data_IF_663828129802
#
_entry.id   IF_663828129802
#
_cell.length_a   1.000
_cell.length_b   1.000
_cell.length_c   1.000
_cell.angle_alpha   90.00
_cell.angle_beta   90.00
_cell.angle_gamma   90.00
#
_symmetry.space_group_name_H-M   'P 1'
#
loop_
_entity.id
_entity.type
_entity.pdbx_description
1 polymer ?
#
# COMPACT_ATOMS: atom_id res chain seq x y z
N UNK A 1 8.58 14.10 -24.80
CA UNK A 1 8.51 15.10 -23.88
C UNK A 1 9.57 16.79 -23.80
N UNK A 2 11.25 16.05 -24.14
CA UNK A 2 12.80 16.60 -24.06
C UNK A 2 12.00 17.82 -25.16
N UNK A 3 12.04 17.05 -26.24
CA UNK A 3 12.04 18.38 -27.56
C UNK A 3 10.66 19.37 -27.28
N UNK A 4 9.50 19.14 -26.45
CA UNK A 4 8.37 20.10 -26.39
C UNK A 4 8.86 20.84 -25.72
N UNK A 5 9.65 20.44 -24.49
CA UNK A 5 10.25 21.44 -23.96
C UNK A 5 11.32 22.12 -23.86
N UNK A 6 12.43 22.34 -24.80
CA UNK A 6 13.12 22.53 -25.93
C UNK A 6 12.57 23.88 -26.53
N UNK A 7 11.63 23.14 -27.60
CA UNK A 7 10.75 24.26 -28.58
C UNK A 7 9.64 25.07 -27.98
N UNK A 8 9.37 24.83 -26.94
CA UNK A 8 8.81 25.97 -25.96
C UNK A 8 9.43 27.23 -24.92
N UNK A 9 10.66 26.47 -25.06
CA UNK A 9 11.66 27.61 -24.25
C UNK A 9 11.91 26.96 -22.32
N UNK A 10 10.95 26.21 -22.46
CA UNK A 10 11.39 25.34 -20.86
C UNK A 10 12.70 25.05 -20.17
N UNK A 11 13.49 24.65 -21.08
CA UNK A 11 14.77 23.72 -21.00
C UNK A 11 15.33 24.20 -22.01
N UNK A 12 16.99 24.26 -21.81
CA UNK A 12 17.86 24.48 -22.36
C UNK A 12 18.65 23.49 -23.58
N UNK A 13 18.97 23.84 -24.39
CA UNK A 13 20.03 22.56 -24.58
C UNK A 13 21.07 22.29 -24.44
N UNK A 14 21.53 21.01 -24.10
CA UNK A 14 23.13 20.86 -23.02
C UNK A 14 24.16 20.12 -24.38
N UNK A 15 24.32 20.66 -25.44
CA UNK A 15 25.24 20.29 -26.01
C UNK A 15 24.80 18.71 -26.60
N UNK A 16 23.95 17.77 -25.88
CA UNK A 16 23.35 16.20 -26.18
C UNK A 16 21.92 15.95 -25.72
N UNK A 17 21.33 15.26 -25.96
CA UNK A 17 20.11 14.68 -25.43
C UNK A 17 20.51 14.26 -23.85
N UNK A 18 21.92 13.53 -24.17
CA UNK A 18 21.93 12.91 -22.70
C UNK A 18 22.11 13.92 -21.84
N UNK A 19 23.06 15.00 -21.91
CA UNK A 19 23.17 15.54 -21.48
C UNK A 19 22.07 16.71 -20.92
N UNK A 20 21.09 17.65 -21.51
CA UNK A 20 19.89 17.78 -21.41
C UNK A 20 18.81 17.22 -20.98
N UNK A 21 18.70 15.85 -21.00
CA UNK A 21 18.19 14.87 -19.94
C UNK A 21 18.46 15.17 -18.55
N UNK A 22 19.79 14.82 -18.21
CA UNK A 22 20.62 14.54 -17.32
C UNK A 22 20.25 15.40 -16.22
N UNK A 23 20.45 16.74 -17.05
CA UNK A 23 20.09 18.09 -16.26
C UNK A 23 18.65 18.53 -15.80
N UNK A 24 17.78 18.19 -16.70
CA UNK A 24 16.61 18.60 -16.39
C UNK A 24 15.01 17.90 -16.17
N UNK A 25 15.80 15.78 -16.33
CA UNK A 25 14.56 15.31 -16.24
C UNK A 25 15.14 14.24 -15.94
N UNK A 26 16.32 13.83 -15.62
CA UNK A 26 16.70 12.72 -14.69
C UNK A 26 15.85 12.40 -13.60
N UNK A 27 15.64 10.88 -13.17
CA UNK A 27 15.23 11.23 -11.84
C UNK A 27 15.99 11.54 -10.69
N UNK A 28 16.53 11.52 -10.20
CA UNK A 28 17.56 12.34 -9.19
C UNK A 28 17.65 14.15 -9.32
N UNK A 29 17.41 14.61 -10.21
CA UNK A 29 17.15 15.93 -9.93
C UNK A 29 15.65 16.34 -10.18
N UNK A 30 14.90 15.65 -10.34
CA UNK A 30 13.28 15.65 -10.17
C UNK A 30 13.34 16.64 -8.39
N UNK A 31 11.65 17.12 -8.77
CA UNK A 31 11.86 17.51 -7.11
C UNK A 31 10.30 17.03 -7.31
N UNK A 32 10.51 16.21 -6.45
CA UNK A 32 9.47 15.45 -5.79
C UNK A 32 8.58 15.28 -4.88
N UNK A 33 9.05 17.02 -4.32
CA UNK A 33 8.07 17.66 -3.20
C UNK A 33 7.24 18.92 -3.95
N UNK A 34 7.56 18.72 -4.93
CA UNK A 34 6.44 20.08 -5.69
C UNK A 34 5.26 19.78 -5.45
N UNK A 35 4.84 21.08 -4.78
CA UNK A 35 3.29 21.15 -3.97
C UNK A 35 2.26 21.28 -5.46
N UNK A 36 2.51 22.17 -6.18
CA UNK A 36 2.03 22.18 -7.62
C UNK A 36 1.52 20.76 -8.03
N UNK A 37 2.88 20.12 -8.61
CA UNK A 37 3.02 18.63 -9.16
C UNK A 37 1.72 17.72 -8.74
N UNK A 38 1.99 17.66 -7.33
CA UNK A 38 0.66 17.12 -6.52
C UNK A 38 -0.62 17.40 -6.51
N UNK A 39 -0.43 18.99 -6.44
CA UNK A 39 -1.96 19.13 -6.51
C UNK A 39 -2.30 19.25 -8.20
N UNK A 40 -1.80 19.32 -8.86
CA UNK A 40 -2.20 19.12 -10.20
C UNK A 40 -2.82 17.46 -10.37
N UNK A 41 -1.99 16.73 -9.89
CA UNK A 41 -2.43 15.35 -10.06
C UNK A 41 -3.32 14.78 -9.10
N UNK A 42 -3.69 15.47 -7.88
CA UNK A 42 -4.82 15.51 -7.39
C UNK A 42 -5.85 15.61 -7.88
N UNK A 43 -5.93 17.53 -9.02
CA UNK A 43 -7.34 17.69 -9.29
C UNK A 43 -7.41 16.66 -10.47
N UNK A 44 -6.81 16.10 -11.19
CA UNK A 44 -7.16 14.82 -12.09
C UNK A 44 -6.43 15.10 -13.49
N UNK A 45 -4.65 16.09 -13.52
CA UNK A 45 -4.17 16.08 -14.32
C UNK A 45 -3.31 14.64 -14.07
N UNK A 46 -3.85 13.63 -14.46
CA UNK A 46 -3.11 11.99 -14.91
C UNK A 46 -3.16 11.78 -16.14
N UNK A 47 -3.15 12.42 -16.56
CA UNK A 47 -2.92 11.79 -18.66
C UNK A 47 -1.82 10.88 -18.80
N UNK A 48 -0.62 11.14 -18.16
CA UNK A 48 0.33 10.59 -18.32
C UNK A 48 1.23 9.83 -17.05
N UNK A 49 -0.26 9.65 -16.13
CA UNK A 49 0.66 8.76 -15.23
C UNK A 49 0.13 7.29 -15.41
N UNK A 50 1.26 6.36 -15.39
CA UNK A 50 1.25 4.79 -15.49
C UNK A 50 0.07 4.24 -14.27
N UNK A 51 -1.40 3.75 -15.12
CA UNK A 51 -2.27 2.87 -14.41
C UNK A 51 -3.22 3.77 -13.72
N UNK A 52 -2.90 5.00 -13.61
CA UNK A 52 -4.08 6.08 -13.00
C UNK A 52 -4.70 6.80 -14.18
N UNK A 53 -4.55 6.34 -15.75
CA UNK A 53 -4.81 7.10 -16.95
C UNK A 53 -6.17 6.47 -16.92
N UNK A 54 -6.96 5.93 -15.90
CA UNK A 54 -8.38 5.25 -16.36
C UNK A 54 -9.16 5.75 -15.21
N UNK A 55 -10.31 5.28 -15.49
CA UNK A 55 -11.77 6.17 -14.55
C UNK A 55 -11.49 5.48 -13.11
N UNK A 56 -10.84 4.56 -12.65
CA UNK A 56 -10.84 4.38 -11.47
C UNK A 56 -9.70 4.78 -10.50
N UNK A 57 -8.25 5.09 -11.72
CA UNK A 57 -7.23 5.45 -11.49
C UNK A 57 -7.06 6.99 -11.04
N UNK A 58 -7.76 7.85 -11.67
CA UNK A 58 -8.34 9.08 -11.79
C UNK A 58 -9.57 8.99 -10.54
N UNK A 59 -10.12 8.29 -9.90
CA UNK A 59 -11.20 8.33 -9.02
C UNK A 59 -10.09 8.13 -7.55
N UNK A 60 -9.48 7.48 -7.46
CA UNK A 60 -8.84 6.75 -6.64
C UNK A 60 -7.58 8.35 -6.55
N UNK A 61 -7.14 8.80 -7.14
CA UNK A 61 -6.08 10.02 -7.37
C UNK A 61 -6.49 11.11 -6.10
N UNK A 62 -7.99 11.79 -6.55
CA UNK A 62 -8.63 12.51 -6.48
C UNK A 62 -8.94 12.04 -4.97
N UNK A 63 -9.47 10.94 -4.60
CA UNK A 63 -9.71 10.70 -3.34
C UNK A 63 -8.61 10.42 -2.21
N UNK A 64 -7.38 9.76 -2.34
CA UNK A 64 -6.30 9.71 -2.00
C UNK A 64 -5.10 11.33 -1.41
N UNK A 65 -5.47 11.94 -2.88
CA UNK A 65 -4.67 12.92 -2.68
C UNK A 65 -3.21 12.76 -2.21
N UNK A 66 -2.78 11.96 -2.94
CA UNK A 66 -0.82 11.73 -2.34
C UNK A 66 -0.34 13.15 -2.69
N UNK A 67 0.76 13.48 -1.64
CA UNK A 67 1.62 14.03 -1.68
C UNK A 67 3.57 13.79 -1.54
N UNK A 68 3.32 12.52 -2.06
CA UNK A 68 4.63 11.96 -2.14
C UNK A 68 4.57 10.59 -2.97
N UNK A 69 5.76 10.30 -3.69
CA UNK A 69 5.99 9.20 -4.29
C UNK A 69 5.62 7.89 -3.81
N UNK A 70 5.74 7.90 -2.38
CA UNK A 70 5.42 6.61 -1.16
C UNK A 70 3.74 6.79 -1.20
N UNK A 71 2.97 7.57 -1.36
CA UNK A 71 1.89 7.51 -1.24
C UNK A 71 1.15 7.07 -2.32
N UNK A 72 1.88 7.76 -3.87
CA UNK A 72 1.15 7.53 -5.08
C UNK A 72 1.60 5.84 -5.04
N UNK A 73 2.54 5.19 -4.97
CA UNK A 73 2.61 3.76 -4.90
C UNK A 73 1.89 3.16 -3.90
N UNK A 74 1.19 3.47 -2.39
CA UNK A 74 0.16 3.00 -1.93
C UNK A 74 -1.10 3.31 -2.78
N UNK A 75 -1.25 4.61 -3.19
CA UNK A 75 -2.60 4.55 -3.94
C UNK A 75 -2.76 3.77 -5.28
N UNK A 76 -1.30 3.23 -6.30
CA UNK A 76 -1.48 2.62 -7.31
C UNK A 76 -1.81 0.81 -6.46
N UNK A 77 -1.28 0.40 -5.49
CA UNK A 77 -1.68 -0.55 -4.66
C UNK A 77 -2.99 -0.94 -4.29
N UNK A 78 -3.49 0.16 -3.80
CA UNK A 78 -4.57 0.15 -2.90
C UNK A 78 -6.07 -0.29 -4.43
N UNK A 79 -5.88 0.94 -4.84
CA UNK A 79 -7.41 0.91 -6.11
C UNK A 79 -7.19 -0.53 -6.73
N UNK A 80 -6.77 -1.45 -6.11
CA UNK A 80 -7.32 -2.63 -7.22
C UNK A 80 -7.71 -3.69 -6.37
N UNK A 81 -7.41 -3.08 -4.74
CA UNK A 81 -8.15 -3.72 -3.82
C UNK A 81 -9.73 -3.97 -3.81
N UNK A 82 -10.66 -5.18 -3.63
CA UNK A 82 -12.14 -5.00 -3.39
C UNK A 82 -12.14 -6.06 -2.29
N UNK A 83 -12.76 -5.29 -1.26
CA UNK A 83 -13.41 -5.90 0.16
C UNK A 83 -14.84 -6.01 -0.03
N UNK A 84 -15.24 -7.15 0.87
CA UNK A 84 -16.65 -6.93 0.88
C UNK A 84 -17.21 -5.82 2.00
N UNK A 85 -18.33 -4.93 2.08
CA UNK A 85 -17.86 -3.89 2.82
C UNK A 85 -17.01 -2.57 2.71
N UNK A 86 -16.54 -1.99 3.83
CA UNK A 86 -16.23 -0.55 2.95
C UNK A 86 -14.49 -0.63 2.75
N UNK A 87 -14.35 -0.09 1.41
CA UNK A 87 -13.41 -0.34 0.90
C UNK A 87 -11.80 -0.42 1.13
N UNK A 88 -10.79 -0.72 0.78
CA UNK A 88 -9.35 -0.39 0.95
C UNK A 88 -8.84 1.18 1.20
N UNK A 89 -9.51 1.59 -0.01
CA UNK A 89 -9.07 3.36 0.04
C UNK A 89 -10.13 3.75 0.29
N UNK A 90 -11.21 3.95 1.32
CA UNK A 90 -11.80 4.54 2.31
C UNK A 90 -11.37 4.10 3.71
N UNK A 91 -10.87 3.03 4.08
CA UNK A 91 -10.16 3.09 5.32
C UNK A 91 -8.54 3.74 4.77
N UNK A 92 -8.06 3.31 4.15
CA UNK A 92 -6.55 4.19 3.52
C UNK A 92 -6.60 5.64 3.98
N UNK A 93 -7.86 6.42 3.34
CA UNK A 93 -8.11 7.98 3.12
C UNK A 93 -8.46 8.37 5.18
N UNK A 94 -9.13 7.17 5.25
CA UNK A 94 -9.18 7.61 6.98
C UNK A 94 -8.10 7.53 8.02
N UNK A 95 -7.45 6.49 7.54
CA UNK A 95 -6.45 6.50 8.65
C UNK A 95 -5.14 7.75 8.55
N UNK A 96 -4.98 8.06 7.47
CA UNK A 96 -4.45 8.77 6.45
C UNK A 96 -4.53 10.24 7.23
N UNK A 97 -5.81 10.62 6.87
CA UNK A 97 -5.98 11.95 7.89
C UNK A 97 -6.46 12.05 9.42
N UNK A 98 -6.38 10.35 10.03
CA UNK A 98 -6.71 10.69 11.51
C UNK A 98 -6.10 8.96 12.15
N UNK A 99 -5.15 9.14 12.10
CA UNK A 99 -3.99 7.91 12.33
C UNK A 99 -4.39 7.16 13.15
N UNK A 100 -5.24 7.96 14.51
CA UNK A 100 -5.30 7.73 15.95
C UNK A 100 -6.64 6.42 15.44
N UNK A 101 -7.26 6.44 14.09
CA UNK A 101 -8.72 5.94 14.17
C UNK A 101 -7.64 4.46 13.81
N UNK A 102 -6.82 4.20 13.28
CA UNK A 102 -6.23 2.67 13.20
C UNK A 102 -5.51 2.41 14.09
N UNK A 103 -4.48 3.09 15.51
CA UNK A 103 -4.75 2.48 16.72
C UNK A 103 -6.17 2.42 17.51
N UNK A 104 -6.78 2.69 17.30
CA UNK A 104 -8.22 2.80 18.66
C UNK A 104 -8.69 1.61 17.66
N UNK A 105 -8.98 1.01 16.22
CA UNK A 105 -9.26 -0.09 16.00
C UNK A 105 -8.43 -1.15 16.19
N UNK A 106 -7.36 -0.98 16.38
CA UNK A 106 -6.29 -2.05 16.96
C UNK A 106 -6.78 -2.92 18.71
N UNK A 107 -7.21 -1.58 18.98
CA UNK A 107 -7.50 -1.72 20.61
C UNK A 107 -8.33 -1.77 20.96
N UNK A 108 -9.36 -1.74 20.34
CA UNK A 108 -11.19 -2.67 20.10
C UNK A 108 -10.89 -3.67 19.65
N UNK A 109 -10.04 -4.18 18.83
CA UNK A 109 -9.75 -5.47 18.27
C UNK A 109 -9.12 -6.66 19.75
N UNK A 110 -8.64 -5.61 20.91
CA UNK A 110 -8.46 -6.09 21.86
C UNK A 110 -6.56 -6.61 21.55
N UNK A 111 -6.10 -5.79 20.92
CA UNK A 111 -4.29 -5.75 20.87
C UNK A 111 -3.75 -4.81 22.09
N UNK A 112 -2.70 -5.46 22.15
CA UNK A 112 -1.66 -5.17 23.70
C UNK A 112 -1.48 -3.86 23.20
N UNK A 113 -0.22 -3.44 23.61
CA UNK A 113 0.42 -2.29 23.15
C UNK A 113 2.13 -2.91 22.50
N UNK A 114 2.22 -4.01 23.52
CA UNK A 114 3.15 -5.46 22.62
C UNK A 114 2.67 -5.59 21.10
N UNK A 115 1.49 -6.02 21.00
CA UNK A 115 1.41 -6.27 19.95
C UNK A 115 1.19 -5.34 19.00
N UNK A 116 0.61 -4.06 19.25
CA UNK A 116 0.41 -2.85 18.13
C UNK A 116 1.80 -2.77 17.60
N UNK A 117 2.97 -2.70 18.21
CA UNK A 117 4.41 -2.30 17.87
C UNK A 117 4.58 -3.28 16.83
N UNK A 118 3.60 -4.77 17.26
CA UNK A 118 4.17 -5.83 16.22
C UNK A 118 3.42 -5.71 14.53
N UNK A 119 2.40 -5.03 14.60
CA UNK A 119 1.40 -4.70 13.29
C UNK A 119 2.55 -3.30 12.69
N UNK A 120 2.79 -2.40 13.46
CA UNK A 120 3.48 -1.43 13.44
C UNK A 120 4.36 -1.23 12.51
N UNK A 121 4.97 -2.27 12.67
CA UNK A 121 6.69 -2.56 11.94
C UNK A 121 6.34 -2.91 10.87
N UNK A 122 5.53 -3.44 10.29
CA UNK A 122 4.74 -3.31 9.22
C UNK A 122 3.71 -2.21 8.22
N UNK A 123 3.52 -1.74 8.91
CA UNK A 123 2.33 -1.19 8.71
C UNK A 123 2.06 0.39 8.96
N UNK A 124 2.84 1.30 9.54
CA UNK A 124 3.42 2.28 9.58
C UNK A 124 3.25 3.13 9.14
N UNK A 125 4.15 2.65 8.26
CA UNK A 125 4.74 3.74 6.69
C UNK A 125 3.82 3.63 6.01
N UNK A 126 2.68 2.72 5.94
CA UNK A 126 1.70 2.52 4.66
C UNK A 126 0.20 2.82 5.48
N UNK A 127 0.19 3.54 6.80
CA UNK A 127 -1.14 4.28 7.41
C UNK A 127 -1.74 3.15 7.60
N UNK A 128 -1.21 1.97 8.19
CA UNK A 128 -2.08 1.41 8.61
C UNK A 128 -2.70 0.10 7.77
N UNK A 129 -2.50 0.07 6.02
CA UNK A 129 -3.26 -1.05 5.27
C UNK A 129 -2.16 -1.76 4.70
N UNK A 130 -2.42 -3.13 4.35
CA UNK A 130 -1.68 -3.90 3.85
C UNK A 130 -1.73 -3.66 2.41
N UNK A 131 -0.83 -2.69 1.81
CA UNK A 131 -0.97 -2.21 0.62
C UNK A 131 -0.34 -3.52 -0.75
N UNK A 132 0.08 -4.54 -0.13
CA UNK A 132 0.44 -5.48 -1.04
C UNK A 132 0.52 -6.83 -0.71
N UNK A 133 0.85 -7.98 -1.54
CA UNK A 133 0.94 -9.20 -1.29
C UNK A 133 2.15 -9.52 -0.41
N UNK A 134 3.54 -8.76 -1.05
CA UNK A 134 5.05 -8.60 0.30
C UNK A 134 4.67 -8.04 1.30
N UNK A 135 3.66 -7.36 1.69
CA UNK A 135 3.16 -7.02 3.24
C UNK A 135 2.56 -7.92 3.80
N UNK A 136 1.71 -8.83 3.09
CA UNK A 136 0.93 -9.85 3.98
C UNK A 136 1.63 -11.13 4.06
N UNK A 137 2.87 -11.62 3.28
CA UNK A 137 3.75 -12.51 3.46
C UNK A 137 4.74 -12.07 4.58
N UNK A 138 5.16 -11.04 4.85
CA UNK A 138 5.73 -10.36 5.77
C UNK A 138 5.35 -10.69 7.26
N UNK A 139 3.94 -9.88 7.07
CA UNK A 139 2.79 -10.48 8.47
C UNK A 139 2.90 -11.50 8.90
N UNK A 140 2.56 -12.54 7.89
CA UNK A 140 2.57 -14.51 8.22
C UNK A 140 3.74 -14.54 8.58
N UNK A 141 5.18 -14.02 8.06
CA UNK A 141 6.02 -14.92 8.28
C UNK A 141 6.61 -14.40 9.54
N UNK A 142 6.30 -13.32 10.45
CA UNK A 142 6.37 -13.01 11.40
C UNK A 142 6.30 -13.76 12.41
N UNK A 143 7.81 -14.27 13.84
CA UNK A 143 7.43 -15.07 14.58
C UNK A 143 6.73 -14.55 15.76
N UNK A 144 6.28 -13.51 15.79
CA UNK A 144 5.03 -12.99 16.90
C UNK A 144 3.68 -13.09 16.45
N UNK A 145 3.68 -13.13 15.22
CA UNK A 145 2.44 -13.61 14.52
C UNK A 145 2.06 -15.14 13.97
N UNK A 146 2.41 -15.43 13.05
CA UNK A 146 2.39 -16.92 12.82
C UNK A 146 3.70 -17.85 12.32
N UNK A 147 4.58 -16.68 12.07
CA UNK A 147 5.66 -17.71 11.80
C UNK A 147 6.06 -18.70 10.54
N UNK A 148 5.12 -18.41 9.43
CA UNK A 148 4.97 -19.10 8.39
C UNK A 148 6.53 -18.82 7.52
N UNK A 149 6.98 -20.34 7.30
CA UNK A 149 7.83 -20.30 6.33
C UNK A 149 8.03 -19.69 5.13
N UNK A 150 8.69 -19.39 4.15
CA UNK A 150 8.72 -18.83 2.86
C UNK A 150 7.67 -19.73 2.05
N UNK A 151 7.84 -20.38 2.20
CA UNK A 151 6.45 -21.81 1.82
C UNK A 151 5.13 -21.43 1.61
N UNK A 152 4.71 -21.31 3.13
CA UNK A 152 3.50 -21.17 3.57
C UNK A 152 3.10 -19.76 3.39
N UNK A 153 3.58 -18.47 3.51
CA UNK A 153 3.63 -17.13 3.00
C UNK A 153 3.15 -17.14 1.09
N UNK A 154 3.88 -17.96 0.67
CA UNK A 154 3.37 -17.67 -0.72
C UNK A 154 2.44 -18.83 -1.30
N UNK A 155 1.70 -19.73 -0.20
CA UNK A 155 1.04 -20.61 -0.54
C UNK A 155 -0.08 -19.26 0.21
N UNK A 156 -0.07 -18.75 1.09
CA UNK A 156 -1.44 -18.22 1.46
C UNK A 156 -1.64 -16.75 0.39
N UNK A 157 -0.43 -16.20 0.44
CA UNK A 157 -0.72 -15.26 -0.94
C UNK A 157 -1.57 -15.42 -2.31
N UNK A 158 -1.05 -16.81 -2.49
CA UNK A 158 -1.38 -17.08 -3.95
C UNK A 158 -3.03 -17.69 -3.49
N UNK A 159 -3.84 -18.10 -2.52
CA UNK A 159 -4.78 -18.28 -1.60
C UNK A 159 -5.65 -17.33 -1.98
N UNK A 160 -5.00 -16.00 -1.63
CA UNK A 160 -5.91 -14.65 -0.87
C UNK A 160 -6.00 -14.44 -2.60
N UNK A 161 -5.28 -14.14 -3.40
CA UNK A 161 -5.12 -13.75 -4.81
C UNK A 161 -6.03 -14.34 -5.69
N UNK A 162 -6.42 -16.00 -5.19
CA UNK A 162 -7.33 -16.18 -6.53
C UNK A 162 -8.65 -16.19 -5.81
N UNK A 163 -9.18 -15.67 -4.19
CA UNK A 163 -10.37 -15.91 -3.44
C UNK A 163 -10.86 -16.98 -3.57
N UNK A 164 -10.26 -18.12 -3.49
CA UNK A 164 -11.33 -19.74 -3.50
C UNK A 164 -11.53 -19.89 -2.07
N UNK A 165 -12.27 -19.76 -1.52
CA UNK A 165 -13.38 -19.66 -0.47
C UNK A 165 -12.51 -21.17 0.62
N UNK A 166 -12.80 -22.00 0.11
CA UNK A 166 -12.32 -23.68 1.18
C UNK A 166 -10.85 -23.63 0.77
N UNK A 167 -10.47 -23.17 0.22
CA UNK A 167 -8.87 -22.73 0.23
C UNK A 167 -8.57 -21.53 1.29
N UNK A 168 -9.23 -20.43 1.46
CA UNK A 168 -9.00 -19.86 2.41
C UNK A 168 -9.24 -20.31 3.62
N UNK A 169 -10.64 -20.58 4.22
CA UNK A 169 -11.09 -21.18 5.23
C UNK A 169 -10.01 -22.24 5.90
N UNK A 170 -9.67 -23.41 4.97
CA UNK A 170 -8.35 -24.47 5.39
C UNK A 170 -7.05 -23.35 5.82
N UNK A 171 -6.90 -22.58 5.02
CA UNK A 171 -5.55 -21.73 4.73
C UNK A 171 -5.76 -20.72 6.77
N UNK A 172 -6.48 -20.03 6.81
CA UNK A 172 -7.00 -19.82 8.13
C UNK A 172 -6.55 -20.64 9.13
N UNK A 173 -7.41 -21.79 9.22
CA UNK A 173 -7.11 -23.07 10.55
C UNK A 173 -5.64 -22.78 10.98
N UNK A 174 -5.20 -23.34 9.65
CA UNK A 174 -3.71 -23.35 9.31
C UNK A 174 -2.96 -22.45 10.49
N UNK A 175 -3.49 -20.92 9.98
CA UNK A 175 -2.68 -19.93 10.47
C UNK A 175 -3.03 -19.29 11.98
N UNK A 176 -4.00 -19.77 11.68
CA UNK A 176 -4.57 -20.13 13.54
C UNK A 176 -3.78 -20.78 14.58
N UNK A 177 -3.26 -22.34 14.24
CA UNK A 177 -2.86 -23.50 14.72
C UNK A 177 -0.98 -22.63 14.92
N UNK A 178 -0.72 -22.54 13.57
CA UNK A 178 0.51 -22.01 13.65
C UNK A 178 1.16 -20.73 14.59
N UNK A 179 0.10 -19.92 14.29
CA UNK A 179 0.47 -18.90 15.53
C UNK A 179 0.27 -19.05 16.89
N UNK A 180 -0.91 -19.59 17.82
CA UNK A 180 -1.04 -20.45 18.58
C UNK A 180 -0.13 -21.20 19.50
N UNK A 181 0.84 -21.78 18.59
CA UNK A 181 1.69 -22.90 18.77
C UNK A 181 2.72 -21.87 19.10
N UNK A 182 2.92 -20.80 18.88
CA UNK A 182 4.46 -19.85 19.09
C UNK A 182 4.08 -19.02 20.25
N UNK A 183 2.45 -18.83 21.04
CA UNK A 183 1.65 -18.08 21.90
C UNK A 183 1.37 -16.74 21.79
N UNK A 184 0.80 -17.05 20.25
CA UNK A 184 0.81 -15.43 19.73
C UNK A 184 -1.23 -15.57 20.16
N UNK A 185 -1.51 -14.34 20.61
CA UNK A 185 -2.65 -14.15 20.76
C UNK A 185 -3.96 -14.00 19.52
N UNK A 186 -5.19 -15.04 19.87
CA UNK A 186 -5.82 -14.95 19.18
C UNK A 186 -6.74 -13.24 18.47
N UNK A 187 -6.77 -12.41 19.25
CA UNK A 187 -7.14 -11.42 18.76
C UNK A 187 -5.80 -10.62 18.00
N UNK A 188 -4.35 -10.94 18.43
CA UNK A 188 -3.39 -10.42 17.10
C UNK A 188 -3.99 -11.28 15.47
N UNK A 189 -4.02 -12.30 15.96
CA UNK A 189 -4.41 -13.20 14.66
C UNK A 189 -5.42 -13.02 14.05
N UNK A 190 -6.36 -12.46 14.34
CA UNK A 190 -8.01 -12.42 13.74
C UNK A 190 -7.33 -11.08 13.45
N UNK A 191 -7.17 -9.96 13.78
CA UNK A 191 -6.97 -8.25 13.48
C UNK A 191 -6.41 -8.38 12.29
N UNK A 192 -4.93 -9.29 12.15
CA UNK A 192 -4.30 -9.38 10.68
C UNK A 192 -5.25 -10.22 10.15
N UNK A 193 -5.53 -10.88 10.23
CA UNK A 193 -6.48 -12.15 9.13
C UNK A 193 -7.34 -11.12 8.83
N UNK A 194 -8.22 -10.69 9.36
CA UNK A 194 -9.67 -10.26 8.97
C UNK A 194 -9.32 -8.36 8.73
N UNK A 195 -8.46 -7.86 9.35
CA UNK A 195 -8.37 -6.27 9.01
C UNK A 195 -7.26 -6.14 7.90
N UNK A 196 -6.34 -6.98 7.08
CA UNK A 196 -5.16 -7.10 6.88
C UNK A 196 -5.22 -7.93 5.53
N UNK A 197 -5.36 -9.36 5.78
CA UNK A 197 -4.96 -10.32 4.72
C UNK A 197 -6.50 -10.40 3.65
N UNK A 198 -7.51 -10.15 4.73
CA UNK A 198 -8.64 -10.03 3.80
C UNK A 198 -9.23 -8.67 2.71
N UNK A 199 -8.27 -8.03 2.70
CA UNK A 199 -8.11 -6.66 2.42
C UNK A 199 -7.33 -6.92 1.05
N UNK A 200 -6.67 -7.57 0.86
CA UNK A 200 -5.83 -7.99 -0.21
C UNK A 200 -5.63 -8.57 -1.40
#
# INVERSE_FOLDING_TARGET
>A
CLNYMLDDGTIEWQGSLKATYNKYLHPSVLDYESEEMWKRASDGDINSLFQFDTAVGGQSIKKIQPRSLKQLAIANSIMRLMAEGEQPIDIYVKQKLAPQIWYDDMRASGLTNEEIKVVEKYLREKDGVADSQEVVMQLSMDPQISGFSMKDANRLRKIIAKKNFKDIEAMYDFYLESGKALGTSTALLNYVWFKQFKLS
#
